data_IF_999629880375
#
_entry.id   IF_999629880375
#
_cell.length_a   1.000
_cell.length_b   1.000
_cell.length_c   1.000
_cell.angle_alpha   90.00
_cell.angle_beta   90.00
_cell.angle_gamma   90.00
#
_symmetry.space_group_name_H-M   'P 1'
#
loop_
_entity.id
_entity.type
_entity.pdbx_description
1 polymer ?
#
# COMPACT_ATOMS: atom_id res chain seq x y z
N UNK A 1 6.96 -22.18 10.99
CA UNK A 1 5.17 -22.06 9.73
C UNK A 1 4.36 -21.63 10.87
N UNK A 2 4.07 -22.60 11.82
CA UNK A 2 2.21 -22.11 12.35
C UNK A 2 2.12 -20.56 12.70
N UNK A 3 3.14 -19.86 13.04
CA UNK A 3 3.29 -18.54 13.39
C UNK A 3 2.92 -16.98 12.67
N UNK A 4 3.83 -17.89 11.38
CA UNK A 4 3.44 -16.93 10.06
C UNK A 4 2.36 -17.07 9.16
N UNK A 5 1.85 -18.18 9.09
CA UNK A 5 -0.15 -18.48 8.88
C UNK A 5 -0.30 -18.09 9.59
N UNK A 6 -0.95 -17.71 11.09
CA UNK A 6 -1.41 -16.95 11.64
C UNK A 6 -1.30 -15.33 11.63
N UNK A 7 0.18 -14.96 11.20
CA UNK A 7 0.10 -13.93 11.06
C UNK A 7 -0.20 -13.58 9.46
N UNK A 8 0.18 -13.77 8.35
CA UNK A 8 -1.04 -13.19 7.11
C UNK A 8 -2.21 -13.53 7.26
N UNK A 9 -2.85 -14.34 8.06
CA UNK A 9 -4.39 -14.58 8.03
C UNK A 9 -5.39 -13.27 9.09
N UNK A 10 -3.86 -12.72 9.76
CA UNK A 10 -4.42 -11.40 10.38
C UNK A 10 -4.50 -10.36 9.80
N UNK A 11 -3.64 -10.60 8.96
CA UNK A 11 -3.27 -9.07 8.07
C UNK A 11 -4.90 -9.29 6.98
N UNK A 12 -5.51 -10.78 6.34
CA UNK A 12 -6.16 -11.20 5.97
C UNK A 12 -7.79 -10.70 6.14
N UNK A 13 -7.68 -10.57 7.63
CA UNK A 13 -8.57 -10.14 8.63
C UNK A 13 -9.38 -8.68 8.74
N UNK A 14 -8.56 -7.70 8.46
CA UNK A 14 -8.23 -6.16 8.75
C UNK A 14 -8.81 -5.92 7.25
N UNK A 15 -8.59 -6.84 5.80
CA UNK A 15 -9.09 -6.37 4.93
C UNK A 15 -10.68 -6.74 4.55
N UNK A 16 -11.34 -7.09 5.78
CA UNK A 16 -12.88 -7.98 5.33
C UNK A 16 -13.92 -7.17 5.91
N UNK A 17 -14.29 -5.51 5.77
CA UNK A 17 -15.28 -5.25 6.40
C UNK A 17 -15.77 -4.25 4.91
N UNK A 18 -15.67 -4.84 3.93
CA UNK A 18 -16.14 -4.39 1.96
C UNK A 18 -17.20 -5.23 1.89
N UNK A 19 -17.99 -5.62 1.30
CA UNK A 19 -19.11 -5.90 0.81
C UNK A 19 -19.14 -6.29 -0.57
N UNK A 20 -18.29 -7.36 -0.71
CA UNK A 20 -17.92 -7.95 -2.12
C UNK A 20 -18.98 -7.33 -3.21
N UNK A 21 -18.75 -6.53 -4.30
CA UNK A 21 -19.63 -6.06 -5.30
C UNK A 21 -19.82 -6.91 -6.11
N UNK A 22 -20.73 -7.52 -7.24
CA UNK A 22 -20.34 -7.93 -8.36
C UNK A 22 -19.78 -7.21 -9.13
N UNK A 23 -18.68 -8.24 -9.94
CA UNK A 23 -17.60 -7.36 -10.64
C UNK A 23 -16.52 -6.77 -10.46
N UNK A 24 -15.61 -7.51 -8.87
CA UNK A 24 -14.70 -7.15 -9.07
C UNK A 24 -12.92 -7.92 -9.29
N UNK A 25 -12.78 -7.25 -9.45
CA UNK A 25 -11.19 -7.95 -10.32
C UNK A 25 -10.46 -8.73 -9.33
N UNK A 26 -10.47 -9.18 -8.39
CA UNK A 26 -9.59 -10.54 -7.50
C UNK A 26 -8.30 -10.61 -7.67
N UNK A 27 -7.43 -10.92 -8.92
CA UNK A 27 -6.35 -11.20 -9.61
C UNK A 27 -6.04 -10.31 -10.52
N UNK A 28 -5.03 -9.74 -9.96
CA UNK A 28 -3.86 -9.14 -11.12
C UNK A 28 -3.08 -9.37 -11.19
N UNK A 29 -1.74 -9.80 -12.34
CA UNK A 29 -0.84 -9.93 -12.79
C UNK A 29 -0.20 -8.74 -13.54
N UNK A 30 0.83 -8.23 -13.44
CA UNK A 30 1.25 -7.00 -14.55
C UNK A 30 2.68 -7.30 -14.83
N UNK A 31 3.38 -7.28 -15.86
CA UNK A 31 4.74 -6.83 -16.13
C UNK A 31 4.82 -5.49 -15.94
N UNK A 32 4.91 -4.52 -17.14
CA UNK A 32 4.79 -2.78 -16.98
C UNK A 32 3.39 -2.95 -17.35
N UNK A 33 3.30 -1.54 -16.70
CA UNK A 33 1.90 -0.60 -17.41
C UNK A 33 2.17 -0.25 -18.78
N UNK A 34 1.54 -0.64 -20.02
CA UNK A 34 -0.34 -1.21 -19.98
C UNK A 34 -0.31 -2.47 -20.16
N UNK A 35 0.81 -3.29 -20.12
CA UNK A 35 0.46 -5.04 -19.93
C UNK A 35 0.27 -5.28 -18.91
N UNK A 36 -0.89 -5.41 -18.61
CA UNK A 36 -1.65 -6.25 -17.34
C UNK A 36 -2.96 -6.63 -17.38
N UNK A 37 -3.13 -7.63 -16.84
CA UNK A 37 -4.87 -7.91 -16.88
C UNK A 37 -6.12 -7.56 -17.02
N UNK A 38 -5.70 -6.52 -15.75
CA UNK A 38 -6.61 -5.40 -15.19
C UNK A 38 -6.61 -3.88 -15.74
N UNK A 39 -7.10 -3.30 -16.47
CA UNK A 39 -6.74 -2.05 -16.68
C UNK A 39 -6.48 -0.97 -15.78
N UNK A 40 -5.98 -0.06 -15.89
CA UNK A 40 -5.36 0.65 -15.38
C UNK A 40 -6.75 1.85 -14.34
N UNK A 41 -7.72 1.82 -14.98
CA UNK A 41 -8.85 2.83 -14.72
C UNK A 41 -9.86 1.68 -13.83
N UNK A 42 -9.21 0.20 -13.51
CA UNK A 42 -10.48 -0.52 -12.54
C UNK A 42 -9.37 -0.60 -11.20
N UNK A 43 -10.16 -1.13 -10.52
CA UNK A 43 -9.80 -1.24 -9.20
C UNK A 43 -9.99 -2.48 -8.78
N UNK A 44 -8.70 -3.17 -8.04
CA UNK A 44 -8.47 -4.84 -7.68
C UNK A 44 -9.15 -4.72 -5.84
N UNK A 45 -9.51 -5.94 -6.20
CA UNK A 45 -9.83 -6.33 -4.68
C UNK A 45 -9.66 -7.69 -4.49
N UNK A 46 -8.11 -7.72 -3.68
CA UNK A 46 -7.65 -9.24 -3.56
C UNK A 46 -6.19 -9.19 -3.83
N UNK A 47 -6.13 -9.94 -4.77
CA UNK A 47 -4.15 -10.25 -4.70
C UNK A 47 -3.51 -9.09 -6.53
N UNK A 48 -2.66 -8.56 -5.99
CA UNK A 48 -1.76 -7.97 -7.31
C UNK A 48 -0.49 -8.07 -7.18
N UNK A 49 0.20 -8.72 -8.16
CA UNK A 49 1.52 -9.28 -8.99
C UNK A 49 2.23 -8.13 -9.48
N UNK A 50 2.78 -7.49 -9.39
CA UNK A 50 3.26 -6.99 -10.57
C UNK A 50 4.96 -7.28 -10.47
N UNK A 51 5.48 -7.74 -11.63
CA UNK A 51 6.84 -7.57 -11.92
C UNK A 51 7.92 -6.37 -12.33
N UNK A 52 7.10 -5.40 -12.98
CA UNK A 52 7.91 -3.92 -12.73
C UNK A 52 7.23 -3.05 -12.19
N UNK A 53 5.93 -3.01 -13.22
CA UNK A 53 5.16 -1.62 -13.09
C UNK A 53 3.58 -2.07 -13.03
N UNK A 54 3.04 -1.55 -12.17
CA UNK A 54 1.70 -1.29 -12.20
C UNK A 54 0.42 -0.24 -11.94
N UNK A 55 -0.39 -0.02 -12.72
CA UNK A 55 -1.35 1.33 -11.90
C UNK A 55 -2.51 0.69 -12.07
N UNK A 56 -3.38 1.29 -10.64
CA UNK A 56 -4.99 1.10 -10.96
C UNK A 56 -6.08 1.99 -9.97
N UNK A 57 -7.10 1.89 -10.34
CA UNK A 57 -7.64 2.95 -9.34
C UNK A 57 -7.85 3.07 -8.07
N UNK A 58 -8.28 1.72 -7.33
CA UNK A 58 -8.19 1.26 -5.94
C UNK A 58 -7.29 -0.29 -5.85
N UNK A 59 -6.76 -0.14 -4.85
CA UNK A 59 -6.47 -1.65 -4.67
C UNK A 59 -6.94 -1.77 -2.77
N UNK A 60 -7.45 -2.69 -2.64
CA UNK A 60 -7.96 -3.65 -1.85
C UNK A 60 -7.61 -4.94 -1.26
N UNK A 61 -6.75 -5.31 -0.45
CA UNK A 61 -5.92 -6.69 -0.43
C UNK A 61 -4.21 -6.66 -0.65
N UNK A 62 -3.60 -7.98 -0.65
CA UNK A 62 -2.47 -8.10 -1.19
C UNK A 62 -1.89 -7.36 -1.96
N UNK A 63 -0.73 -6.43 -1.98
CA UNK A 63 -0.14 -6.26 -2.71
C UNK A 63 0.95 -5.94 -3.32
N UNK A 64 1.77 -7.33 -3.88
CA UNK A 64 3.27 -7.69 -4.21
C UNK A 64 4.00 -7.20 -5.70
N UNK A 65 5.10 -6.25 -5.29
CA UNK A 65 6.10 -6.27 -7.01
C UNK A 65 7.31 -5.58 -6.40
N UNK A 66 7.41 -4.87 -8.01
CA UNK A 66 8.50 -3.81 -7.91
C UNK A 66 8.34 -2.34 -7.64
N UNK A 67 7.15 -2.09 -8.34
CA UNK A 67 7.38 -0.51 -8.51
C UNK A 67 5.58 -0.58 -8.65
N UNK A 68 4.70 -0.20 -7.24
CA UNK A 68 3.27 -0.44 -7.22
C UNK A 68 2.39 1.06 -7.79
N UNK A 69 1.66 1.68 -8.22
CA UNK A 69 0.83 2.71 -8.38
C UNK A 69 -0.80 2.62 -7.70
N UNK A 70 -1.19 3.49 -7.21
CA UNK A 70 -2.30 3.32 -6.70
C UNK A 70 -2.74 4.49 -7.06
N UNK A 71 -3.92 5.09 -7.88
CA UNK A 71 -4.75 6.36 -8.44
C UNK A 71 -5.34 6.99 -6.86
N UNK A 72 -6.05 5.78 -6.44
CA UNK A 72 -7.07 6.72 -5.59
C UNK A 72 -6.77 5.77 -4.06
N UNK A 73 -7.17 4.96 -3.41
CA UNK A 73 -7.29 4.05 -2.04
C UNK A 73 -6.47 2.93 -2.56
N UNK A 74 -5.42 3.19 -1.19
CA UNK A 74 -5.38 1.57 -0.53
C UNK A 74 -5.80 0.87 0.32
N UNK A 75 -6.24 -0.18 0.50
CA UNK A 75 -6.71 -0.81 1.90
C UNK A 75 -6.09 -1.92 1.95
N UNK A 76 -5.03 -2.23 2.66
CA UNK A 76 -4.67 -3.91 3.04
C UNK A 76 -2.74 -3.89 3.35
N UNK A 77 -2.15 -4.88 2.60
CA UNK A 77 -0.37 -5.18 2.40
C UNK A 77 -0.20 -4.55 1.82
N UNK A 78 0.59 -3.70 1.52
CA UNK A 78 1.95 -3.45 0.24
C UNK A 78 3.04 -3.86 0.31
N UNK A 79 3.47 -4.77 -0.12
CA UNK A 79 5.05 -5.09 -0.45
C UNK A 79 5.81 -5.15 -1.86
N UNK A 80 6.16 -4.30 -2.23
CA UNK A 80 6.75 -3.67 -3.35
C UNK A 80 8.31 -2.79 -2.79
N UNK A 81 8.95 -2.85 -3.73
CA UNK A 81 10.47 -2.02 -3.77
C UNK A 81 9.72 -0.30 -3.34
N UNK A 82 8.72 0.06 -4.79
CA UNK A 82 8.28 1.44 -4.58
C UNK A 82 6.42 1.27 -4.04
N UNK A 83 5.96 1.40 -3.25
CA UNK A 83 4.55 1.68 -2.67
C UNK A 83 3.98 3.39 -2.94
N UNK A 84 3.09 3.50 -4.30
CA UNK A 84 2.81 4.64 -4.46
C UNK A 84 1.07 4.92 -4.54
N UNK A 85 0.79 5.67 -3.53
CA UNK A 85 -0.65 5.87 -3.38
C UNK A 85 -0.76 7.39 -3.58
N UNK A 86 -1.65 8.05 -4.84
CA UNK A 86 -1.90 9.57 -4.70
C UNK A 86 -3.53 9.82 -3.89
N UNK A 87 -3.90 8.91 -3.37
CA UNK A 87 -5.12 8.89 -2.45
C UNK A 87 -4.90 8.77 -0.66
N UNK A 88 -5.96 8.17 -0.12
CA UNK A 88 -5.70 7.49 0.98
C UNK A 88 -4.88 6.01 1.63
N UNK A 89 -3.78 5.73 2.01
CA UNK A 89 -3.39 4.65 2.19
C UNK A 89 -4.01 4.11 3.65
N UNK A 90 -4.48 3.11 4.01
CA UNK A 90 -5.06 2.08 4.75
C UNK A 90 -4.55 0.77 4.97
N UNK A 91 -3.24 0.44 6.04
CA UNK A 91 -2.77 -0.58 6.49
C UNK A 91 -1.74 -0.62 6.92
N UNK A 92 -0.74 -1.37 5.49
CA UNK A 92 0.61 -1.62 5.80
C UNK A 92 1.23 -1.61 4.24
N UNK A 93 2.41 -0.75 4.25
CA UNK A 93 3.30 -0.70 3.40
C UNK A 93 4.98 -1.09 3.68
N UNK A 94 5.38 -1.68 3.37
CA UNK A 94 6.66 -1.73 3.29
C UNK A 94 7.50 -2.02 1.83
N UNK A 95 8.83 -1.30 1.59
CA UNK A 95 9.43 -0.91 0.67
C UNK A 95 10.65 -0.24 1.04
N UNK A 96 11.57 0.03 -0.52
CA UNK A 96 12.38 1.03 0.22
C UNK A 96 12.09 2.66 -0.20
N UNK A 97 10.39 2.64 -0.90
CA UNK A 97 10.27 3.97 -1.04
C UNK A 97 8.85 3.85 -0.87
N UNK A 98 7.95 4.55 0.32
CA UNK A 98 6.71 5.19 0.44
C UNK A 98 5.92 5.93 0.53
N UNK A 99 5.55 6.23 -0.76
CA UNK A 99 4.56 7.57 -0.54
C UNK A 99 3.08 7.41 -0.86
N UNK A 100 2.26 8.14 -0.03
CA UNK A 100 0.87 8.28 -0.19
C UNK A 100 0.71 9.93 0.39
N UNK A 101 -0.75 10.35 -0.38
CA UNK A 101 -1.28 11.36 0.20
C UNK A 101 -1.75 11.61 1.53
N UNK A 102 -2.03 10.81 2.02
CA UNK A 102 -2.64 10.32 3.47
C UNK A 102 -2.10 8.80 4.15
N UNK A 103 -1.95 8.76 4.81
CA UNK A 103 -1.24 7.11 5.81
C UNK A 103 -2.66 7.34 7.04
N UNK A 104 -3.11 6.03 7.07
CA UNK A 104 -3.88 5.30 8.64
C UNK A 104 -2.98 3.97 8.65
N UNK A 105 -2.12 3.74 9.40
CA UNK A 105 -1.49 2.84 9.33
C UNK A 105 0.59 2.40 9.60
N UNK A 106 0.61 1.90 9.15
CA UNK A 106 1.88 1.79 9.06
C UNK A 106 3.31 1.95 7.66
N UNK A 107 4.13 2.22 7.64
CA UNK A 107 4.61 2.73 6.24
C UNK A 107 6.68 1.82 6.96
N UNK A 108 6.84 1.07 6.41
CA UNK A 108 8.26 0.69 7.00
C UNK A 108 8.81 0.78 5.17
N UNK A 109 10.36 1.38 5.39
CA UNK A 109 11.14 1.30 4.20
C UNK A 109 12.15 2.19 4.23
N UNK A 110 13.12 2.98 3.23
CA UNK A 110 14.36 3.38 3.76
C UNK A 110 13.84 5.38 3.75
N UNK A 111 12.72 5.26 2.55
CA UNK A 111 12.27 6.53 2.64
C UNK A 111 10.93 6.28 2.85
N UNK A 112 9.94 7.37 3.83
CA UNK A 112 8.55 7.23 3.73
C UNK A 112 7.98 8.43 3.82
N UNK A 113 7.69 8.89 3.23
CA UNK A 113 6.27 10.41 2.49
C UNK A 113 4.70 10.29 2.76
N UNK A 114 4.52 11.21 3.56
CA UNK A 114 2.99 11.39 3.85
C UNK A 114 3.11 12.88 3.85
N UNK A 115 1.56 13.49 3.24
CA UNK A 115 1.14 14.84 3.53
C UNK A 115 0.59 14.92 4.91
N UNK A 116 -0.08 13.48 5.11
CA UNK A 116 -0.85 13.44 6.59
C UNK A 116 -0.94 12.10 7.58
N UNK A 117 -0.38 12.21 8.46
CA UNK A 117 0.38 10.71 8.99
C UNK A 117 -0.88 10.68 9.94
N UNK A 118 -1.47 9.20 10.10
CA UNK A 118 -2.10 8.77 11.72
C UNK A 118 -1.70 7.54 11.54
N UNK A 119 -0.59 6.74 12.38
CA UNK A 119 0.00 5.67 12.50
C UNK A 119 1.58 6.39 12.74
N UNK A 120 2.29 5.48 12.04
CA UNK A 120 4.01 5.06 12.00
C UNK A 120 4.45 4.75 11.00
N UNK A 121 5.50 5.76 10.68
CA UNK A 121 6.74 5.43 9.72
C UNK A 121 8.02 4.66 10.06
N UNK A 122 8.67 3.90 9.84
CA UNK A 122 9.65 3.54 10.25
C UNK A 122 10.71 3.89 9.11
N UNK A 123 12.19 4.21 8.83
CA UNK A 123 12.89 4.40 7.72
C UNK A 123 14.05 5.65 8.07
N UNK A 124 15.09 5.73 7.18
CA UNK A 124 15.96 5.94 7.53
C UNK A 124 15.39 7.69 7.06
N UNK A 125 14.74 8.10 6.21
CA UNK A 125 13.87 9.40 6.66
C UNK A 125 12.70 9.08 6.27
N UNK A 126 11.79 9.70 7.23
CA UNK A 126 10.16 9.89 7.21
C UNK A 126 9.92 11.45 7.28
N UNK A 127 9.06 11.83 5.95
CA UNK A 127 8.58 13.27 5.62
C UNK A 127 6.88 13.27 5.92
N UNK A 128 6.62 13.88 6.55
CA UNK A 128 5.02 14.16 7.34
C UNK A 128 4.66 15.98 6.89
N UNK A 129 3.84 15.76 6.08
CA UNK A 129 3.65 17.76 6.21
C UNK A 129 2.94 18.36 6.87
N UNK A 130 2.22 17.50 7.34
CA UNK A 130 0.90 18.09 8.61
C UNK A 130 1.21 17.77 10.29
N UNK A 131 2.81 17.11 10.43
CA UNK A 131 3.22 16.97 12.10
C UNK A 131 4.05 18.07 12.19
N UNK A 132 4.11 18.12 13.87
CA UNK A 132 5.11 19.11 14.59
C UNK A 132 6.35 19.09 13.73
N UNK A 133 7.09 17.79 13.29
CA UNK A 133 7.83 17.23 13.00
C UNK A 133 8.21 17.26 11.13
N UNK A 134 8.37 17.93 10.34
CA UNK A 134 8.18 17.82 9.05
C UNK A 134 8.84 16.32 8.30
N UNK A 135 10.42 16.65 8.98
CA UNK A 135 11.19 15.32 8.86
C UNK A 135 11.76 14.72 10.17
N UNK A 136 11.30 13.17 9.98
CA UNK A 136 11.93 12.92 11.67
C UNK A 136 12.62 11.30 10.69
N UNK A 137 14.37 11.06 10.79
CA UNK A 137 14.95 10.07 11.36
C UNK A 137 14.42 9.08 11.73
N UNK A 138 15.00 7.66 11.66
CA UNK A 138 14.31 6.70 11.77
C UNK A 138 13.12 6.46 12.32
N UNK A 139 12.26 7.04 12.95
CA UNK A 139 10.90 6.97 13.34
C UNK A 139 10.03 8.33 13.49
N UNK A 140 8.59 8.17 12.71
CA UNK A 140 7.74 9.60 12.90
C UNK A 140 6.61 8.65 13.09
N UNK A 141 5.67 9.38 13.75
CA UNK A 141 4.30 9.27 14.43
C UNK A 141 3.35 10.27 14.24
N UNK A 142 2.09 10.20 14.40
CA UNK A 142 0.74 11.11 14.56
C UNK A 142 0.09 10.10 14.60
N UNK A 143 -1.23 10.87 15.49
CA UNK A 143 -2.33 9.86 16.24
C UNK A 143 -3.63 10.98 15.99
#
# INVERSE_FOLDING_TARGET
MKKLLVSLVVAMTVIGTGTAKAGQNLIQVSLFNPIQLINEDKSVEGFRWNFIYTANQNMTGFDLGFISKTKGNFLGVGYCAANIVEGNMKGIQIGVFNTSNSVNGVQLGFVNMTKKLNGLQLGLLNLNDAGPFKMLPLINFAL
#
